data_IF_040212814258
#
_entry.id   IF_040212814258
#
_cell.length_a   1.000
_cell.length_b   1.000
_cell.length_c   1.000
_cell.angle_alpha   90.00
_cell.angle_beta   90.00
_cell.angle_gamma   90.00
#
_symmetry.space_group_name_H-M   'P 1'
#
loop_
_entity.id
_entity.type
_entity.pdbx_description
1 polymer ?
#
# COMPACT_ATOMS: atom_id res chain seq x y z
N UNK A 1 15.71 15.49 36.22
CA UNK A 1 15.44 15.48 36.47
C UNK A 1 15.98 16.06 35.18
N UNK A 2 15.00 14.55 35.73
CA UNK A 2 15.43 14.82 35.48
C UNK A 2 15.44 14.58 34.83
N UNK A 3 15.12 14.32 34.70
CA UNK A 3 15.22 14.04 34.77
C UNK A 3 15.09 14.17 33.85
N UNK A 4 14.49 13.91 34.65
CA UNK A 4 14.43 14.09 34.95
C UNK A 4 14.71 14.60 33.71
N UNK A 5 14.07 13.35 33.51
CA UNK A 5 14.03 13.91 33.84
C UNK A 5 13.62 14.33 33.15
N UNK A 6 13.48 13.79 33.63
CA UNK A 6 13.00 13.76 33.49
C UNK A 6 13.21 14.47 32.97
N UNK A 7 12.94 13.68 33.48
CA UNK A 7 12.53 13.44 33.71
C UNK A 7 12.53 13.78 33.43
N UNK A 8 11.78 13.18 33.77
CA UNK A 8 11.91 13.13 33.63
C UNK A 8 11.74 13.05 32.84
N UNK A 9 11.15 12.98 33.60
CA UNK A 9 11.31 12.80 34.15
C UNK A 9 10.75 12.93 33.91
N UNK A 10 10.73 13.60 35.06
CA UNK A 10 11.14 13.18 35.11
C UNK A 10 11.14 12.84 35.44
N UNK A 11 10.83 13.19 36.23
CA UNK A 11 11.45 13.27 36.26
C UNK A 11 11.39 13.29 36.89
N UNK A 12 11.64 13.54 37.45
CA UNK A 12 11.51 13.09 37.56
C UNK A 12 11.85 13.58 37.44
N UNK A 13 12.03 12.54 37.71
CA UNK A 13 12.12 12.50 37.81
C UNK A 13 12.96 12.71 37.39
N UNK A 14 12.87 11.60 38.33
CA UNK A 14 13.44 11.68 38.27
C UNK A 14 13.77 11.17 38.11
N UNK A 15 14.85 11.34 38.78
CA UNK A 15 15.03 10.33 38.89
C UNK A 15 14.42 9.69 39.08
N UNK A 16 14.38 9.45 38.89
CA UNK A 16 14.07 8.53 39.05
C UNK A 16 13.79 7.38 38.10
N UNK A 17 14.74 6.67 37.66
CA UNK A 17 13.93 5.69 36.46
C UNK A 17 13.84 4.26 37.39
N UNK A 18 12.28 3.59 37.57
CA UNK A 18 12.56 2.71 38.45
C UNK A 18 12.72 1.59 37.39
N UNK A 19 12.96 0.62 38.05
CA UNK A 19 13.55 -0.83 36.93
C UNK A 19 12.25 -1.08 36.25
N UNK A 20 10.89 -1.45 36.59
CA UNK A 20 9.97 -1.50 35.86
C UNK A 20 9.73 -0.96 34.57
N UNK A 21 10.10 0.88 34.45
CA UNK A 21 9.91 1.65 33.32
C UNK A 21 11.12 0.67 32.28
N UNK A 22 12.26 0.33 32.87
CA UNK A 22 13.44 -0.10 32.39
C UNK A 22 13.13 -1.60 31.41
N UNK A 23 12.41 -2.17 32.18
CA UNK A 23 11.52 -3.79 31.98
C UNK A 23 11.20 -3.45 30.68
N UNK A 24 10.33 -2.83 30.76
CA UNK A 24 8.59 -1.88 29.96
C UNK A 24 9.65 -1.63 28.46
N UNK A 25 10.78 -0.85 28.53
CA UNK A 25 11.00 -0.29 27.67
C UNK A 25 11.46 -1.73 26.45
N UNK A 26 12.41 -2.72 27.44
CA UNK A 26 12.95 -3.77 26.83
C UNK A 26 12.24 -4.57 26.20
N UNK A 27 11.06 -4.57 26.54
CA UNK A 27 10.24 -5.62 26.10
C UNK A 27 9.29 -4.92 24.99
N UNK A 28 8.99 -4.03 25.33
CA UNK A 28 8.98 -3.40 23.95
C UNK A 28 9.62 -2.99 22.63
N UNK A 29 10.33 -3.22 22.71
CA UNK A 29 11.87 -3.32 21.90
C UNK A 29 11.99 -4.54 21.31
N UNK A 30 11.87 -5.26 21.90
CA UNK A 30 11.90 -7.29 21.88
C UNK A 30 10.45 -7.14 20.81
N UNK A 31 9.34 -6.75 21.59
CA UNK A 31 7.88 -6.99 20.63
C UNK A 31 8.03 -6.12 19.34
N UNK A 32 8.50 -5.41 19.23
CA UNK A 32 9.07 -4.21 18.09
C UNK A 32 9.63 -4.87 17.04
N UNK A 33 11.23 -5.83 17.81
CA UNK A 33 12.01 -6.41 16.62
C UNK A 33 11.41 -7.94 16.21
N UNK A 34 10.45 -8.21 17.26
CA UNK A 34 9.79 -9.69 16.62
C UNK A 34 8.78 -9.25 15.96
N UNK A 35 8.07 -7.95 15.57
CA UNK A 35 6.76 -7.35 14.69
C UNK A 35 7.57 -7.21 13.09
N UNK A 36 9.04 -6.32 13.09
CA UNK A 36 9.82 -6.22 12.19
C UNK A 36 10.02 -7.78 11.51
N UNK A 37 10.94 -8.51 12.55
CA UNK A 37 11.06 -10.16 11.86
C UNK A 37 9.85 -10.53 11.20
N UNK A 38 8.58 -10.44 11.71
CA UNK A 38 7.31 -11.20 11.35
C UNK A 38 6.99 -10.52 9.78
N UNK A 39 7.24 -9.11 9.56
CA UNK A 39 6.68 -8.48 8.52
C UNK A 39 7.74 -8.63 7.69
N UNK A 40 9.11 -9.07 7.91
CA UNK A 40 9.98 -9.23 6.85
C UNK A 40 9.80 -10.84 6.32
N UNK A 41 9.28 -11.60 6.97
CA UNK A 41 9.22 -13.40 6.85
C UNK A 41 8.04 -12.89 5.70
N UNK A 42 6.78 -12.21 5.95
CA UNK A 42 6.18 -11.72 4.96
C UNK A 42 6.51 -11.32 3.64
N UNK A 43 6.98 -10.66 3.97
CA UNK A 43 7.73 -9.90 2.76
C UNK A 43 8.90 -10.93 1.94
N UNK A 44 9.13 -11.50 2.87
CA UNK A 44 10.22 -12.63 2.29
C UNK A 44 9.65 -13.72 1.02
N UNK A 45 8.30 -13.91 1.73
CA UNK A 45 7.40 -15.04 1.03
C UNK A 45 6.75 -14.55 -0.15
N UNK A 46 6.58 -12.98 -0.45
CA UNK A 46 6.29 -12.81 -1.36
C UNK A 46 6.71 -12.86 -2.97
N UNK A 47 6.45 -13.30 -3.92
CA UNK A 47 6.74 -13.14 -5.37
C UNK A 47 6.62 -12.02 -5.80
N UNK A 48 7.41 -11.28 -7.13
CA UNK A 48 7.41 -10.55 -7.89
C UNK A 48 5.96 -10.55 -8.43
N UNK A 49 5.30 -11.45 -8.64
CA UNK A 49 4.31 -12.12 -9.67
C UNK A 49 2.87 -11.49 -8.43
N UNK A 50 3.29 -11.58 -7.61
CA UNK A 50 2.18 -11.30 -6.64
C UNK A 50 1.31 -9.78 -5.95
N UNK A 51 3.38 -9.08 -6.20
CA UNK A 51 3.40 -7.80 -5.53
C UNK A 51 2.77 -7.21 -6.75
N UNK A 52 3.09 -7.56 -8.10
CA UNK A 52 2.57 -6.64 -9.34
C UNK A 52 1.32 -6.92 -9.79
N UNK A 53 0.98 -7.91 -8.96
CA UNK A 53 -0.85 -7.81 -9.41
C UNK A 53 -1.51 -7.04 -8.37
N UNK A 54 -1.33 -6.97 -6.79
CA UNK A 54 -1.43 -5.86 -6.14
C UNK A 54 -1.46 -4.65 -6.54
N UNK A 55 -0.02 -4.13 -7.66
CA UNK A 55 -0.20 -2.90 -7.88
C UNK A 55 -0.86 -2.58 -9.09
N UNK A 56 -1.26 -3.64 -9.73
CA UNK A 56 -2.22 -3.34 -11.09
C UNK A 56 -3.96 -3.34 -10.27
N UNK A 57 -3.65 -4.03 -9.34
CA UNK A 57 -5.45 -3.87 -8.47
C UNK A 57 -5.43 -2.65 -8.28
N UNK A 58 -4.34 -1.98 -7.42
CA UNK A 58 -4.58 -0.63 -6.57
C UNK A 58 -4.33 0.96 -8.15
N UNK A 59 -3.65 0.16 -9.09
CA UNK A 59 -4.02 1.02 -10.15
C UNK A 59 -5.02 1.59 -10.93
N UNK A 60 -6.13 0.26 -10.94
CA UNK A 60 -7.20 -0.03 -11.39
C UNK A 60 -8.14 0.60 -10.77
N UNK A 61 -8.34 0.38 -9.18
CA UNK A 61 -8.86 1.55 -7.95
C UNK A 61 -8.85 2.85 -8.78
N UNK A 62 -7.32 3.70 -8.33
CA UNK A 62 -6.78 4.78 -9.05
C UNK A 62 -7.42 5.40 -9.78
N UNK A 63 -7.37 4.12 -10.79
CA UNK A 63 -7.72 4.48 -12.27
C UNK A 63 -8.86 5.40 -12.46
N UNK A 64 -9.84 4.61 -11.89
CA UNK A 64 -11.73 4.23 -11.77
C UNK A 64 -11.80 6.12 -11.18
N UNK A 65 -10.99 6.40 -10.24
CA UNK A 65 -11.15 7.66 -9.32
C UNK A 65 -10.39 8.89 -10.10
N UNK A 66 -9.87 8.44 -11.31
CA UNK A 66 -8.87 9.63 -11.58
C UNK A 66 -10.10 9.51 -12.84
N UNK A 67 -10.97 9.03 -13.21
CA UNK A 67 -11.92 9.32 -14.05
C UNK A 67 -13.41 9.96 -13.29
N UNK A 68 -13.15 10.17 -12.49
CA UNK A 68 -13.85 10.55 -11.53
C UNK A 68 -15.64 9.80 -10.96
N UNK A 69 -14.94 8.18 -10.97
CA UNK A 69 -16.15 7.31 -10.49
C UNK A 69 -16.00 6.49 -9.68
N UNK A 70 -17.03 6.44 -8.77
CA UNK A 70 -18.51 6.78 -9.27
C UNK A 70 -18.52 8.15 -9.24
N UNK A 71 -19.70 8.14 -10.23
CA UNK A 71 -19.85 10.10 -10.61
C UNK A 71 -20.58 10.67 -9.24
N UNK A 72 -20.39 11.62 -9.10
CA UNK A 72 -20.81 12.17 -7.55
C UNK A 72 -20.11 12.33 -6.34
N UNK A 73 -19.03 11.14 -6.62
CA UNK A 73 -18.33 11.15 -5.15
C UNK A 73 -17.15 11.48 -5.52
N UNK A 74 -16.66 10.94 -6.64
CA UNK A 74 -15.32 11.45 -6.85
C UNK A 74 -14.74 12.33 -8.35
N UNK A 75 -15.72 13.12 -8.26
CA UNK A 75 -15.47 14.36 -9.90
C UNK A 75 -14.78 15.23 -9.69
N UNK A 76 -14.42 15.29 -8.10
CA UNK A 76 -12.86 16.02 -7.93
C UNK A 76 -11.79 15.80 -8.09
N UNK A 77 -11.66 14.46 -8.51
CA UNK A 77 -10.53 13.60 -8.13
C UNK A 77 -10.17 13.68 -9.85
N UNK A 78 -11.00 13.98 -11.10
CA UNK A 78 -11.03 13.60 -12.04
C UNK A 78 -9.70 14.28 -13.10
N UNK A 79 -9.43 12.93 -13.61
CA UNK A 79 -7.47 13.65 -14.07
C UNK A 79 -7.33 12.87 -14.85
N UNK A 80 -7.53 13.37 -16.50
CA UNK A 80 -7.54 12.69 -17.98
C UNK A 80 -5.82 12.09 -17.90
N UNK A 81 -5.03 12.81 -17.56
CA UNK A 81 -3.32 12.23 -17.62
C UNK A 81 -3.24 11.39 -16.72
N UNK A 82 -3.90 11.33 -15.33
CA UNK A 82 -3.15 10.60 -14.70
C UNK A 82 -4.41 9.27 -14.75
N UNK A 83 -5.41 9.48 -15.41
CA UNK A 83 -6.32 8.18 -15.65
C UNK A 83 -5.52 7.73 -16.62
N UNK A 84 -5.11 7.84 -17.40
CA UNK A 84 -4.24 7.31 -18.84
C UNK A 84 -3.15 6.38 -18.18
N UNK A 85 -2.20 7.38 -17.08
CA UNK A 85 -1.10 6.58 -16.93
C UNK A 85 -1.82 5.45 -15.88
N UNK A 86 -2.54 5.33 -15.49
CA UNK A 86 -3.42 4.00 -14.34
C UNK A 86 -3.31 3.16 -15.60
N UNK A 87 -3.92 3.04 -16.64
CA UNK A 87 -4.59 2.63 -17.64
C UNK A 87 -3.46 1.84 -18.29
N UNK A 88 -2.54 2.63 -18.85
CA UNK A 88 -1.41 2.42 -19.86
C UNK A 88 -0.61 1.67 -18.75
N UNK A 89 0.25 2.02 -17.83
CA UNK A 89 0.78 0.93 -16.27
C UNK A 89 0.29 -0.10 -16.70
N UNK A 90 -1.20 -0.23 -16.38
CA UNK A 90 -1.90 -1.41 -15.86
C UNK A 90 -1.62 -1.99 -17.14
N UNK A 91 -1.75 -2.01 -18.76
CA UNK A 91 -1.52 -2.54 -19.84
C UNK A 91 -0.20 -3.40 -19.93
N UNK A 92 0.67 -2.24 -19.49
CA UNK A 92 2.29 -2.42 -19.22
C UNK A 92 2.52 -3.86 -18.47
N UNK A 93 2.26 -3.79 -17.21
CA UNK A 93 2.42 -4.27 -16.45
C UNK A 93 1.80 -5.65 -16.28
N UNK A 94 0.30 -6.28 -17.42
CA UNK A 94 -0.32 -7.20 -17.87
C UNK A 94 0.57 -7.97 -18.86
N UNK A 95 1.34 -7.32 -19.52
CA UNK A 95 2.23 -7.87 -20.66
C UNK A 95 3.27 -8.58 -19.79
N UNK A 96 3.72 -7.74 -18.62
CA UNK A 96 4.92 -8.41 -18.07
C UNK A 96 4.25 -10.04 -17.91
N UNK A 97 3.44 -9.72 -16.64
CA UNK A 97 3.13 -11.38 -15.97
C UNK A 97 2.24 -11.85 -16.64
N UNK A 98 1.35 -11.71 -17.84
CA UNK A 98 0.58 -12.72 -18.44
C UNK A 98 0.84 -14.03 -18.76
N UNK A 99 2.33 -14.05 -18.93
CA UNK A 99 2.94 -15.75 -18.92
C UNK A 99 3.30 -16.37 -17.93
N UNK A 100 3.01 -15.70 -16.90
CA UNK A 100 3.21 -16.14 -15.82
C UNK A 100 2.40 -16.57 -14.68
N UNK A 101 1.13 -15.82 -15.17
CA UNK A 101 0.10 -16.90 -14.27
C UNK A 101 -1.11 -17.67 -15.51
N UNK A 102 -2.12 -17.99 -14.29
CA UNK A 102 -2.87 -18.91 -14.86
C UNK A 102 -3.78 -18.45 -16.07
N UNK A 103 -4.02 -18.71 -17.12
CA UNK A 103 -5.17 -18.14 -17.98
C UNK A 103 -6.05 -17.57 -17.24
N UNK A 104 -6.93 -18.16 -16.54
CA UNK A 104 -8.58 -17.94 -15.85
C UNK A 104 -8.29 -16.34 -15.61
N UNK A 105 -6.53 -16.54 -14.91
CA UNK A 105 -6.10 -15.06 -14.64
C UNK A 105 -5.94 -14.10 -15.51
N UNK A 106 -5.17 -14.65 -15.92
CA UNK A 106 -4.60 -13.97 -17.62
C UNK A 106 -5.89 -13.44 -17.99
N UNK A 107 -6.68 -14.02 -18.28
CA UNK A 107 -8.47 -13.23 -18.79
C UNK A 107 -9.06 -12.42 -18.13
N UNK A 108 -9.46 -12.35 -16.75
CA UNK A 108 -9.81 -11.92 -15.65
C UNK A 108 -8.93 -10.06 -16.14
N UNK A 109 -7.80 -10.25 -16.02
CA UNK A 109 -6.75 -8.99 -16.03
C UNK A 109 -6.64 -8.56 -17.21
N UNK A 110 -7.52 -8.99 -18.56
CA UNK A 110 -7.52 -8.62 -19.69
C UNK A 110 -9.18 -7.67 -19.99
N UNK A 111 -10.02 -8.65 -19.30
CA UNK A 111 -11.23 -7.73 -19.08
C UNK A 111 -11.54 -6.69 -18.13
N UNK A 112 -10.66 -6.50 -17.10
CA UNK A 112 -10.44 -5.26 -16.19
C UNK A 112 -9.53 -4.72 -17.47
N UNK A 113 -8.50 -4.77 -17.79
CA UNK A 113 -7.98 -3.60 -18.73
C UNK A 113 -8.72 -3.03 -20.04
N UNK A 114 -9.88 -4.38 -20.57
CA UNK A 114 -10.62 -3.68 -21.74
C UNK A 114 -11.77 -2.61 -20.66
N UNK A 115 -12.41 -3.03 -19.39
CA UNK A 115 -12.90 -2.21 -18.71
C UNK A 115 -12.77 -0.67 -18.14
N UNK A 116 -11.47 -0.80 -18.35
CA UNK A 116 -10.86 0.34 -18.19
C UNK A 116 -10.82 1.30 -18.94
N UNK A 117 -10.04 0.89 -20.24
CA UNK A 117 -10.29 1.35 -21.40
C UNK A 117 -11.46 2.19 -22.22
N UNK A 118 -12.49 1.27 -21.60
CA UNK A 118 -13.81 1.71 -22.31
C UNK A 118 -14.22 2.61 -21.45
N UNK A 119 -14.14 2.52 -20.12
CA UNK A 119 -14.58 4.30 -19.17
C UNK A 119 -14.13 4.62 -19.33
N UNK A 120 -12.13 4.98 -19.92
CA UNK A 120 -11.76 6.27 -20.13
C UNK A 120 -12.03 6.73 -21.45
N UNK A 121 -12.64 5.57 -22.28
CA UNK A 121 -13.10 6.54 -24.06
C UNK A 121 -14.40 7.37 -23.67
N UNK A 122 -15.03 6.79 -22.84
CA UNK A 122 -16.74 7.15 -22.18
C UNK A 122 -16.56 8.33 -21.85
N UNK A 123 -15.49 8.84 -20.73
CA UNK A 123 -15.60 9.96 -19.65
C UNK A 123 -14.73 10.71 -20.98
N UNK A 124 -13.09 10.43 -21.15
CA UNK A 124 -12.54 11.49 -21.93
C UNK A 124 -12.61 11.97 -23.15
N UNK A 125 -13.48 11.02 -24.19
CA UNK A 125 -13.31 11.15 -25.32
C UNK A 125 -14.78 11.36 -26.26
#
# INVERSE_FOLDING_TARGET
MAMDEKKKKGGNGEDRVSKDVVMDEENSKKEAEEMINKLQEEIDKLSVKDVVMQIMMSLSSLGYKKMGLPVGTNDRYKDKIQAKMAVDSFEALLKVIEAEIKAQEADNLRSSLSNLQLNFVKIFI
#
